data_IF_084632373655
#
_entry.id   IF_084632373655
#
_cell.length_a   1.000
_cell.length_b   1.000
_cell.length_c   1.000
_cell.angle_alpha   90.00
_cell.angle_beta   90.00
_cell.angle_gamma   90.00
#
_symmetry.space_group_name_H-M   'P 1'
#
loop_
_entity.id
_entity.type
_entity.pdbx_description
1 polymer ?
#
# COMPACT_ATOMS: atom_id res chain seq x y z
N UNK A 1 0.77 -84.40 82.74
CA UNK A 1 1.83 -83.80 82.33
C UNK A 1 1.12 -82.59 80.76
N UNK A 2 0.39 -82.56 80.59
CA UNK A 2 -1.11 -82.14 79.82
C UNK A 2 -1.36 -80.69 80.33
N UNK A 3 -0.96 -80.20 81.13
CA UNK A 3 -1.59 -78.78 81.58
C UNK A 3 -0.26 -77.88 81.07
N UNK A 4 0.60 -77.73 81.54
CA UNK A 4 1.91 -76.71 81.46
C UNK A 4 1.88 -76.21 79.89
N UNK A 5 1.99 -76.93 79.09
CA UNK A 5 2.41 -76.40 77.67
C UNK A 5 1.15 -75.64 77.23
N UNK A 6 0.01 -75.91 77.65
CA UNK A 6 -1.32 -75.39 77.47
C UNK A 6 -1.36 -73.73 78.13
N UNK A 7 -1.03 -73.32 79.28
CA UNK A 7 -0.72 -72.26 79.58
C UNK A 7 0.57 -71.93 79.40
N UNK A 8 1.44 -72.11 78.78
CA UNK A 8 2.22 -71.19 77.91
C UNK A 8 2.01 -70.65 77.08
N UNK A 9 1.74 -71.68 75.71
CA UNK A 9 1.32 -71.62 74.79
C UNK A 9 0.13 -70.06 74.89
N UNK A 10 -1.10 -70.28 75.57
CA UNK A 10 -1.94 -69.39 75.66
C UNK A 10 -1.40 -67.92 76.09
N UNK A 11 -0.36 -67.67 77.12
CA UNK A 11 0.44 -66.54 77.78
C UNK A 11 1.44 -65.99 76.26
N UNK A 12 2.02 -66.96 75.49
CA UNK A 12 2.62 -66.43 74.43
C UNK A 12 1.68 -66.05 73.35
N UNK A 13 0.34 -66.34 72.93
CA UNK A 13 -0.58 -66.11 72.10
C UNK A 13 -1.51 -64.74 72.42
N UNK A 14 -1.47 -64.50 74.10
CA UNK A 14 -2.09 -63.37 74.84
C UNK A 14 -1.20 -62.11 74.57
N UNK A 15 0.46 -62.34 74.49
CA UNK A 15 1.26 -61.23 74.73
C UNK A 15 1.60 -61.15 73.14
N UNK A 16 1.45 -62.01 71.95
CA UNK A 16 1.72 -61.96 70.54
C UNK A 16 0.41 -60.89 70.03
N UNK A 17 -0.93 -61.30 70.57
CA UNK A 17 -1.84 -60.39 70.57
C UNK A 17 -1.87 -59.21 70.85
N UNK A 18 -1.72 -58.79 72.00
CA UNK A 18 -0.98 -57.52 73.20
C UNK A 18 -0.13 -56.33 71.75
N UNK A 19 0.97 -57.16 71.74
CA UNK A 19 1.82 -56.57 70.61
C UNK A 19 1.52 -56.27 69.62
N UNK A 20 0.35 -57.05 68.89
CA UNK A 20 -0.22 -56.86 67.64
C UNK A 20 -0.60 -55.72 67.66
N UNK A 21 -1.72 -55.62 68.78
CA UNK A 21 -3.01 -54.70 68.89
C UNK A 21 -1.84 -53.32 69.35
N UNK A 22 -1.06 -53.09 69.52
CA UNK A 22 0.05 -52.29 70.34
C UNK A 22 0.26 -51.37 68.66
N UNK A 23 1.28 -52.58 67.85
CA UNK A 23 1.62 -52.18 66.85
C UNK A 23 0.58 -51.35 66.04
N UNK A 24 -0.70 -51.80 65.37
CA UNK A 24 -1.66 -51.34 64.85
C UNK A 24 -2.20 -50.32 65.17
N UNK A 25 -2.12 -49.86 66.52
CA UNK A 25 -2.70 -48.72 67.45
C UNK A 25 -1.42 -47.43 66.97
N UNK A 26 -0.20 -48.06 67.30
CA UNK A 26 0.87 -46.99 66.84
C UNK A 26 1.03 -46.54 65.40
N UNK A 27 0.58 -47.55 64.48
CA UNK A 27 0.32 -47.14 63.06
C UNK A 27 -0.89 -46.25 62.75
N UNK A 28 -1.97 -46.76 63.69
CA UNK A 28 -3.23 -45.94 63.34
C UNK A 28 -2.83 -44.45 63.54
N UNK A 29 -1.79 -43.98 64.58
CA UNK A 29 -1.57 -42.99 65.18
C UNK A 29 -0.39 -42.28 64.19
N UNK A 30 0.30 -42.72 63.80
CA UNK A 30 1.35 -42.22 62.80
C UNK A 30 0.67 -42.19 61.36
N UNK A 31 -0.38 -42.79 61.22
CA UNK A 31 -1.34 -42.92 59.57
C UNK A 31 -1.70 -41.27 59.87
N UNK A 32 -2.64 -41.01 61.24
CA UNK A 32 -3.60 -39.72 61.89
C UNK A 32 -2.22 -38.51 62.02
N UNK A 33 -0.99 -38.41 62.84
CA UNK A 33 0.42 -37.85 62.01
C UNK A 33 0.10 -37.22 60.46
N UNK A 34 0.45 -37.97 59.78
CA UNK A 34 0.61 -37.73 58.17
C UNK A 34 -0.63 -37.15 57.81
N UNK A 35 -2.08 -37.85 57.89
CA UNK A 35 -2.92 -37.03 57.88
C UNK A 35 -3.03 -35.60 58.08
N UNK A 36 -2.63 -35.37 59.54
CA UNK A 36 -2.35 -33.89 59.48
C UNK A 36 -0.96 -33.07 59.46
N UNK A 37 0.01 -33.93 59.18
CA UNK A 37 1.07 -33.05 58.12
C UNK A 37 0.35 -32.50 56.87
N UNK A 38 -0.13 -33.45 56.26
CA UNK A 38 -0.48 -33.26 54.77
C UNK A 38 -1.79 -31.78 54.91
N UNK A 39 -2.27 -31.81 55.77
CA UNK A 39 -3.41 -31.17 55.69
C UNK A 39 -2.72 -29.80 56.25
N UNK A 40 -1.60 -29.44 56.99
CA UNK A 40 -0.96 -28.45 57.42
C UNK A 40 0.01 -27.95 56.27
N UNK A 41 0.43 -28.89 55.36
CA UNK A 41 1.37 -28.55 54.13
C UNK A 41 -0.36 -27.80 52.98
N UNK A 42 -1.40 -28.41 52.94
CA UNK A 42 -2.36 -27.77 52.18
C UNK A 42 -2.86 -26.36 52.48
N UNK A 43 -2.69 -26.24 53.59
CA UNK A 43 -3.07 -24.54 53.83
C UNK A 43 -2.05 -23.56 53.95
N UNK A 44 -0.56 -24.18 54.20
CA UNK A 44 0.39 -23.43 54.14
C UNK A 44 0.81 -23.15 52.70
N UNK A 45 0.52 -24.15 51.73
CA UNK A 45 0.39 -23.90 50.35
C UNK A 45 -0.72 -22.93 49.88
N UNK A 46 -1.68 -22.82 50.22
CA UNK A 46 -2.99 -22.46 49.55
C UNK A 46 -2.36 -20.75 50.69
N UNK A 47 -2.17 -20.49 51.22
CA UNK A 47 -1.81 -19.37 52.16
C UNK A 47 -0.65 -18.27 51.95
N UNK A 48 0.15 -19.35 51.04
CA UNK A 48 1.49 -18.82 50.56
C UNK A 48 1.18 -18.67 48.84
N UNK A 49 0.45 -19.29 48.19
CA UNK A 49 -0.29 -19.00 46.83
C UNK A 49 -1.53 -17.50 46.76
N UNK A 50 -2.22 -17.74 47.68
CA UNK A 50 -2.70 -16.21 47.90
C UNK A 50 -2.51 -15.39 48.47
N UNK A 51 -0.86 -15.24 49.13
CA UNK A 51 0.30 -13.85 49.26
C UNK A 51 1.03 -13.90 48.16
N UNK A 52 1.13 -14.96 47.27
CA UNK A 52 1.86 -14.50 46.08
C UNK A 52 0.79 -14.21 44.81
N UNK A 53 -0.26 -14.33 44.95
CA UNK A 53 -1.78 -13.77 44.11
C UNK A 53 -1.87 -12.10 44.58
N UNK A 54 -1.56 -12.07 45.79
CA UNK A 54 -2.04 -10.61 46.27
C UNK A 54 -1.28 -10.06 46.18
N UNK A 55 0.58 -10.21 46.26
CA UNK A 55 1.46 -9.34 45.96
C UNK A 55 1.74 -9.14 44.38
N UNK A 56 1.23 -10.45 43.35
CA UNK A 56 1.58 -10.00 41.98
C UNK A 56 0.42 -8.99 41.67
N UNK A 57 -1.08 -9.37 42.26
CA UNK A 57 -1.80 -8.41 41.98
C UNK A 57 -2.01 -6.91 42.73
N UNK A 58 -1.26 -6.42 43.47
CA UNK A 58 -1.16 -5.36 44.14
C UNK A 58 0.28 -4.65 43.98
N UNK A 59 0.98 -5.25 44.23
CA UNK A 59 2.61 -5.09 44.42
C UNK A 59 3.30 -4.54 43.61
N UNK A 60 3.30 -5.78 42.38
CA UNK A 60 3.65 -5.84 41.65
C UNK A 60 3.01 -4.52 40.57
N UNK A 61 3.40 -3.56 40.88
CA UNK A 61 3.29 -2.36 39.71
C UNK A 61 3.96 -2.34 38.74
N UNK A 62 3.95 -2.83 37.50
CA UNK A 62 4.62 -2.81 36.07
C UNK A 62 5.65 -1.66 36.62
N UNK A 63 6.89 -1.71 36.25
CA UNK A 63 7.47 -0.35 36.51
C UNK A 63 7.11 0.99 35.60
N UNK A 64 7.25 1.96 35.95
CA UNK A 64 6.70 3.07 35.45
C UNK A 64 7.30 3.62 34.10
N UNK A 65 6.42 3.03 32.79
CA UNK A 65 7.53 2.66 31.39
C UNK A 65 7.62 4.68 31.19
N UNK A 66 8.28 4.93 31.19
CA UNK A 66 8.41 6.16 30.86
C UNK A 66 8.13 6.47 29.26
N UNK A 67 7.07 6.53 28.44
CA UNK A 67 6.27 6.77 27.26
C UNK A 67 7.24 7.61 26.52
N UNK A 68 7.20 8.72 27.55
CA UNK A 68 8.05 9.94 26.69
C UNK A 68 9.25 9.78 25.93
N UNK A 69 10.35 8.76 26.93
CA UNK A 69 11.22 8.67 26.63
C UNK A 69 11.63 7.11 25.74
N UNK A 70 10.62 6.46 25.67
CA UNK A 70 9.90 5.49 24.22
C UNK A 70 9.60 5.90 22.60
N UNK A 71 8.91 7.18 23.13
CA UNK A 71 8.31 7.50 22.05
C UNK A 71 9.79 8.44 21.28
N UNK A 72 10.47 9.20 22.01
CA UNK A 72 11.60 9.84 21.63
C UNK A 72 12.25 9.01 20.70
N UNK A 73 12.91 8.02 21.91
CA UNK A 73 13.72 6.81 21.16
C UNK A 73 13.30 6.54 19.91
N UNK A 74 12.18 6.14 19.70
CA UNK A 74 11.79 5.63 18.47
C UNK A 74 11.15 6.83 17.79
N UNK A 75 10.88 7.58 17.42
CA UNK A 75 10.73 8.86 16.54
C UNK A 75 12.35 9.49 16.27
N UNK A 76 13.55 9.26 17.22
CA UNK A 76 14.67 9.40 16.48
C UNK A 76 15.26 8.34 15.48
N UNK A 77 14.58 7.32 16.07
CA UNK A 77 15.30 6.07 14.95
C UNK A 77 14.16 6.07 13.49
N UNK A 78 12.96 6.67 13.52
CA UNK A 78 12.69 6.71 12.69
C UNK A 78 12.64 7.40 11.58
N UNK A 79 13.26 9.15 12.10
CA UNK A 79 13.38 10.24 11.09
C UNK A 79 14.65 10.26 11.17
N UNK A 80 15.44 10.76 12.16
CA UNK A 80 16.56 11.35 12.69
C UNK A 80 17.85 10.17 12.65
N UNK A 81 17.38 9.32 12.62
CA UNK A 81 18.50 8.02 12.75
C UNK A 81 19.31 7.84 11.21
N UNK A 82 19.12 6.83 10.30
CA UNK A 82 19.75 6.03 9.85
C UNK A 82 19.01 6.81 8.10
N UNK A 83 19.49 7.10 6.66
CA UNK A 83 18.86 7.55 5.83
C UNK A 83 17.70 6.04 5.47
N UNK A 84 18.29 4.80 5.91
CA UNK A 84 17.57 3.66 5.18
C UNK A 84 16.16 3.60 6.04
N UNK A 85 16.38 3.53 7.45
CA UNK A 85 15.14 3.37 8.48
C UNK A 85 13.68 4.51 7.59
N UNK A 86 14.72 5.87 7.35
CA UNK A 86 13.19 6.78 6.82
C UNK A 86 13.22 6.19 5.44
N UNK A 87 13.64 5.97 4.65
CA UNK A 87 13.24 5.94 3.20
C UNK A 87 12.23 4.36 3.62
N UNK A 88 12.46 3.53 3.83
CA UNK A 88 11.87 1.87 4.51
C UNK A 88 10.52 2.35 5.17
N UNK A 89 10.77 2.87 6.47
CA UNK A 89 9.13 3.53 7.38
C UNK A 89 8.94 4.25 6.80
N UNK A 90 9.19 5.83 6.18
CA UNK A 90 8.27 6.40 5.79
C UNK A 90 8.51 6.58 3.96
N UNK A 91 9.05 6.16 3.62
CA UNK A 91 9.22 6.27 1.99
C UNK A 91 10.06 7.48 1.25
N UNK A 92 10.48 8.29 2.21
CA UNK A 92 11.15 9.76 1.93
C UNK A 92 12.44 9.61 2.56
N UNK A 93 13.29 10.50 1.91
CA UNK A 93 14.68 10.66 2.19
C UNK A 93 14.50 11.60 3.48
N UNK A 94 15.47 11.74 4.57
CA UNK A 94 15.62 12.39 5.43
C UNK A 94 15.07 13.82 5.47
N UNK A 95 15.74 14.17 4.26
CA UNK A 95 16.15 15.73 3.94
C UNK A 95 14.82 16.02 3.30
N UNK A 96 14.63 14.78 2.23
CA UNK A 96 12.47 15.30 1.97
C UNK A 96 11.49 15.26 2.80
N UNK A 97 12.00 14.56 4.38
CA UNK A 97 10.84 14.55 5.41
C UNK A 97 10.81 15.57 6.18
N UNK A 98 11.93 16.45 6.74
CA UNK A 98 11.94 17.85 6.95
C UNK A 98 11.44 18.65 6.06
N UNK A 99 12.23 18.95 4.47
CA UNK A 99 11.52 19.53 3.70
C UNK A 99 9.94 19.85 3.81
N UNK A 100 9.82 18.52 3.48
CA UNK A 100 7.53 18.00 3.10
C UNK A 100 7.45 18.83 4.83
N UNK A 101 8.11 18.56 5.95
CA UNK A 101 7.31 19.01 7.13
C UNK A 101 7.39 20.76 7.10
N UNK A 102 8.23 21.08 6.51
CA UNK A 102 8.40 22.91 6.54
C UNK A 102 7.20 23.56 5.62
N UNK A 103 7.27 22.54 4.48
CA UNK A 103 6.12 22.91 3.40
C UNK A 103 4.95 22.56 3.76
N UNK A 104 4.73 22.01 4.75
CA UNK A 104 3.09 21.88 4.98
C UNK A 104 3.13 22.78 6.37
N UNK A 105 4.21 23.28 7.18
CA UNK A 105 3.96 24.50 7.87
C UNK A 105 3.31 25.30 7.25
N UNK A 106 4.15 26.00 6.25
CA UNK A 106 4.47 27.36 5.08
C UNK A 106 3.33 27.58 4.90
N UNK A 107 3.23 26.24 3.88
CA UNK A 107 1.99 26.69 2.98
C UNK A 107 0.93 25.96 3.01
N UNK A 108 1.02 24.62 3.81
CA UNK A 108 -0.01 23.60 4.34
C UNK A 108 -0.90 24.47 5.37
N UNK A 109 -0.22 25.11 6.26
CA UNK A 109 -0.66 25.89 7.65
C UNK A 109 -1.34 24.51 8.17
N UNK A 110 0.13 23.86 8.60
CA UNK A 110 -0.11 22.88 9.72
C UNK A 110 0.41 23.32 10.91
N UNK A 111 -0.45 23.84 12.05
CA UNK A 111 0.16 23.98 13.28
C UNK A 111 0.66 23.04 14.03
N UNK A 112 1.75 23.22 14.88
CA UNK A 112 2.28 22.14 16.49
C UNK A 112 0.95 22.20 17.06
N UNK A 113 0.76 21.25 17.81
CA UNK A 113 -0.51 21.26 19.07
C UNK A 113 0.58 21.16 20.08
N UNK A 114 0.09 21.53 21.58
CA UNK A 114 0.83 21.33 22.58
C UNK A 114 1.74 20.22 22.94
N UNK A 115 1.28 19.20 22.36
CA UNK A 115 1.66 17.60 23.21
C UNK A 115 2.35 17.27 21.52
N UNK A 116 2.43 17.75 20.12
CA UNK A 116 2.39 16.75 18.56
C UNK A 116 3.43 18.01 18.15
N UNK A 117 4.58 17.47 18.07
CA UNK A 117 5.15 18.54 16.85
C UNK A 117 4.83 18.07 15.41
N UNK A 118 5.16 19.24 14.62
CA UNK A 118 4.94 19.13 13.20
C UNK A 118 5.47 17.50 12.86
N UNK A 119 7.14 17.48 12.95
CA UNK A 119 7.79 16.34 12.22
C UNK A 119 7.12 14.60 12.99
N UNK A 120 6.75 14.77 14.49
CA UNK A 120 5.96 13.35 14.64
C UNK A 120 4.58 13.54 14.13
N UNK A 121 3.55 14.31 13.87
CA UNK A 121 2.46 14.58 12.93
C UNK A 121 2.70 13.89 11.55
N UNK A 122 3.59 14.39 10.64
CA UNK A 122 4.11 14.41 9.14
C UNK A 122 4.66 12.48 9.58
N UNK A 123 5.35 12.51 10.54
CA UNK A 123 5.66 10.69 10.62
C UNK A 123 4.36 9.89 10.54
N UNK A 124 3.84 9.91 11.60
CA UNK A 124 2.27 9.34 11.62
C UNK A 124 1.62 8.91 10.49
N UNK A 125 1.63 10.12 10.08
CA UNK A 125 0.61 10.32 8.97
C UNK A 125 1.39 9.15 7.81
N UNK A 126 2.56 9.65 7.30
CA UNK A 126 3.44 9.07 6.26
C UNK A 126 4.31 7.40 6.63
N UNK A 127 4.28 7.26 8.16
CA UNK A 127 3.96 5.84 8.51
C UNK A 127 2.88 5.17 8.03
N UNK A 128 1.54 5.52 8.39
CA UNK A 128 0.54 4.77 8.08
C UNK A 128 0.15 4.88 6.84
N UNK A 129 0.92 5.52 5.76
CA UNK A 129 0.25 5.57 3.85
C UNK A 129 1.37 4.57 3.75
N UNK A 130 2.63 4.34 4.07
CA UNK A 130 3.59 3.67 3.73
C UNK A 130 3.31 2.08 3.87
N UNK A 131 2.83 1.89 4.78
CA UNK A 131 2.45 0.31 5.34
C UNK A 131 0.67 -0.04 5.79
N UNK A 132 0.12 0.66 5.91
CA UNK A 132 -1.30 0.60 6.15
C UNK A 132 -1.87 0.44 7.58
N UNK A 133 -0.86 1.03 8.29
CA UNK A 133 -1.40 1.08 9.55
C UNK A 133 -2.22 1.52 10.17
N UNK A 134 -2.88 0.35 11.24
CA UNK A 134 -4.19 0.89 11.75
C UNK A 134 -3.85 2.18 13.28
N UNK A 135 -4.70 2.69 13.33
CA UNK A 135 -4.44 3.47 14.29
C UNK A 135 -4.12 2.90 15.47
N UNK A 136 -4.75 1.74 16.03
CA UNK A 136 -4.20 0.61 17.35
C UNK A 136 -2.59 0.28 17.19
N UNK A 137 -1.86 0.12 15.81
CA UNK A 137 -0.37 -0.45 15.72
C UNK A 137 0.49 1.31 15.84
N UNK A 138 -0.20 1.86 15.30
CA UNK A 138 0.54 3.43 15.59
C UNK A 138 0.42 3.79 16.87
N UNK A 139 -0.99 3.43 17.51
CA UNK A 139 -1.09 4.23 19.48
C UNK A 139 0.29 3.38 20.05
N UNK A 140 0.51 1.86 19.96
CA UNK A 140 1.76 1.37 20.68
C UNK A 140 2.87 1.99 20.26
N UNK A 141 3.18 2.48 19.24
CA UNK A 141 4.60 2.62 18.82
C UNK A 141 4.98 4.14 18.59
N UNK A 142 3.52 4.96 18.91
CA UNK A 142 4.14 6.45 19.59
C UNK A 142 3.71 6.74 20.65
N UNK A 143 2.90 5.82 21.67
CA UNK A 143 2.75 6.00 22.72
C UNK A 143 1.78 7.41 22.78
N UNK A 144 0.60 7.43 21.40
CA UNK A 144 -0.66 8.42 22.13
C UNK A 144 -1.97 8.10 21.57
N UNK A 145 -2.98 8.34 22.12
CA UNK A 145 -4.06 7.90 21.85
C UNK A 145 -4.59 7.91 20.55
N UNK A 146 -5.55 6.91 20.15
CA UNK A 146 -6.17 6.84 18.90
C UNK A 146 -6.52 8.16 18.38
N UNK A 147 -7.45 8.44 19.42
CA UNK A 147 -7.65 10.00 19.50
C UNK A 147 -6.93 10.62 18.93
N UNK A 148 -5.85 11.16 19.45
CA UNK A 148 -4.79 12.00 18.70
C UNK A 148 -4.68 11.68 17.56
N UNK A 149 -4.06 10.27 17.53
CA UNK A 149 -3.50 9.82 15.86
C UNK A 149 -4.53 10.05 14.99
N UNK A 150 -5.77 10.37 14.76
CA UNK A 150 -6.82 10.33 14.16
C UNK A 150 -7.31 11.88 13.87
N UNK A 151 -6.77 12.53 14.99
CA UNK A 151 -6.82 13.89 14.89
C UNK A 151 -5.89 14.75 14.21
N UNK A 152 -4.61 14.01 14.45
CA UNK A 152 -3.10 14.48 13.52
C UNK A 152 -3.21 14.04 12.23
N UNK A 153 -3.79 12.48 11.95
CA UNK A 153 -3.80 12.28 10.88
C UNK A 153 -4.66 13.16 10.16
N UNK A 154 -6.02 13.40 9.93
CA UNK A 154 -7.03 14.33 9.41
C UNK A 154 -5.90 15.87 8.83
N UNK A 155 -5.23 16.02 10.02
CA UNK A 155 -4.35 17.74 10.08
C UNK A 155 -3.77 17.80 9.36
N UNK A 156 -2.84 16.10 8.95
CA UNK A 156 -1.91 16.22 7.71
C UNK A 156 -2.23 16.23 6.83
N UNK A 157 -3.69 15.72 6.14
CA UNK A 157 -4.44 15.64 5.52
C UNK A 157 -5.09 17.11 4.96
N UNK A 158 -5.39 17.56 5.90
CA UNK A 158 -6.13 18.38 5.09
C UNK A 158 -5.03 19.76 4.77
N UNK A 159 -3.40 19.78 5.55
CA UNK A 159 -2.62 20.75 4.84
C UNK A 159 -2.31 20.09 3.76
N UNK A 160 -2.05 18.84 3.42
CA UNK A 160 -1.72 18.11 2.17
C UNK A 160 -2.59 18.44 0.95
N UNK A 161 -3.98 18.29 1.17
CA UNK A 161 -4.70 19.20 -0.02
C UNK A 161 -4.86 20.51 -0.47
N UNK A 162 -4.20 21.15 0.75
CA UNK A 162 -4.25 22.76 0.19
C UNK A 162 -2.70 22.89 -0.20
N UNK A 163 -1.81 22.39 -0.19
CA UNK A 163 -0.49 22.12 -1.10
C UNK A 163 -0.30 21.56 -2.47
N UNK A 164 -1.34 20.25 -3.02
CA UNK A 164 -1.63 19.60 -4.14
C UNK A 164 -1.70 20.01 -4.98
N UNK A 165 -2.18 21.45 -5.38
CA UNK A 165 -2.33 21.98 -6.73
C UNK A 165 -1.00 22.55 -6.94
N UNK A 166 0.09 22.84 -6.34
CA UNK A 166 1.54 23.11 -6.86
C UNK A 166 2.01 21.69 -6.97
N UNK A 167 2.04 20.60 -7.05
CA UNK A 167 2.35 19.21 -7.20
C UNK A 167 1.90 18.72 -8.36
N UNK A 168 0.91 18.40 -8.53
CA UNK A 168 -0.09 18.25 -10.17
C UNK A 168 -0.55 19.53 -10.70
N UNK A 169 0.80 19.66 -11.15
CA UNK A 169 0.29 20.85 -12.70
C UNK A 169 1.57 19.80 -14.09
N UNK A 170 1.08 20.87 -15.05
CA UNK A 170 1.76 20.43 -16.26
C UNK A 170 3.09 21.59 -16.09
N UNK A 171 4.20 20.53 -16.15
CA UNK A 171 5.20 21.58 -16.47
C UNK A 171 5.90 21.13 -18.20
N UNK A 172 5.94 22.47 -18.89
CA UNK A 172 6.60 22.24 -20.64
C UNK A 172 8.19 21.25 -20.08
N UNK A 173 7.90 20.07 -20.73
CA UNK A 173 9.00 19.13 -21.01
C UNK A 173 10.36 19.80 -22.54
N UNK A 174 11.43 20.18 -22.15
CA UNK A 174 12.37 19.79 -23.33
C UNK A 174 12.52 18.06 -23.31
N UNK A 175 11.89 17.49 -24.59
CA UNK A 175 12.37 16.41 -25.02
C UNK A 175 13.33 16.04 -25.90
N UNK A 176 13.67 17.25 -26.17
CA UNK A 176 14.87 17.42 -27.20
C UNK A 176 16.68 16.83 -26.58
N UNK A 177 17.36 15.77 -27.31
CA UNK A 177 18.48 15.64 -26.40
C UNK A 177 18.83 14.02 -26.61
N UNK A 178 17.98 12.93 -26.80
CA UNK A 178 18.29 11.54 -26.52
C UNK A 178 17.64 10.56 -27.77
N UNK A 179 18.54 9.87 -28.18
CA UNK A 179 18.25 9.12 -29.62
C UNK A 179 17.35 7.97 -28.92
N UNK A 180 17.66 8.00 -27.76
CA UNK A 180 16.81 6.80 -26.79
C UNK A 180 15.11 7.10 -25.97
N UNK A 181 14.90 8.21 -26.73
CA UNK A 181 13.80 9.09 -26.05
C UNK A 181 12.53 8.26 -26.54
N UNK A 182 11.58 7.25 -25.92
CA UNK A 182 10.96 6.78 -26.54
C UNK A 182 9.42 7.86 -27.08
N UNK A 183 9.50 8.58 -26.48
CA UNK A 183 9.00 9.66 -26.93
C UNK A 183 9.00 10.87 -28.18
N UNK A 184 10.37 10.11 -28.46
CA UNK A 184 10.78 11.04 -29.80
C UNK A 184 9.97 10.55 -30.89
N UNK A 185 8.86 9.95 -31.41
CA UNK A 185 8.20 9.70 -32.06
C UNK A 185 6.68 10.12 -32.30
N UNK A 186 6.34 10.54 -30.50
CA UNK A 186 5.12 11.76 -30.79
C UNK A 186 5.23 12.76 -30.51
N UNK A 187 5.57 13.77 -31.04
CA UNK A 187 5.84 15.62 -30.82
C UNK A 187 4.53 16.15 -30.45
N UNK A 188 4.43 17.05 -29.74
CA UNK A 188 3.68 17.45 -29.05
C UNK A 188 2.87 16.20 -27.99
N UNK A 189 3.73 15.34 -28.02
CA UNK A 189 2.66 14.65 -26.80
C UNK A 189 3.11 15.10 -25.34
N UNK A 190 2.05 15.45 -24.69
CA UNK A 190 2.36 16.07 -23.11
C UNK A 190 2.31 14.89 -21.72
N UNK A 191 2.10 13.48 -22.77
CA UNK A 191 1.95 12.71 -21.39
C UNK A 191 1.22 11.27 -22.07
N UNK A 192 1.23 10.53 -20.89
CA UNK A 192 0.26 9.52 -21.06
C UNK A 192 -1.14 9.39 -20.10
N UNK A 193 -2.17 9.09 -20.08
CA UNK A 193 -3.74 8.95 -19.54
C UNK A 193 -4.16 7.84 -19.79
N UNK A 194 -4.48 6.70 -18.05
CA UNK A 194 -5.45 6.12 -17.84
C UNK A 194 -6.07 6.13 -16.72
N UNK A 195 -6.76 5.09 -16.38
CA UNK A 195 -7.50 4.68 -15.52
C UNK A 195 -6.69 3.69 -14.78
N UNK A 196 -7.01 3.76 -13.02
CA UNK A 196 -6.69 3.02 -12.06
C UNK A 196 -7.88 2.44 -10.94
N UNK A 197 -7.84 1.30 -10.62
CA UNK A 197 -8.62 0.75 -9.74
C UNK A 197 -7.67 0.56 -8.54
N UNK A 198 -8.67 1.76 -7.57
CA UNK A 198 -7.63 1.22 -6.08
C UNK A 198 -9.02 0.90 -5.10
N UNK A 199 -8.58 -0.70 -4.50
CA UNK A 199 -9.83 -0.82 -3.64
C UNK A 199 -10.03 0.11 -2.58
N UNK A 200 -11.62 -0.49 -2.45
CA UNK A 200 -11.99 0.32 -1.25
C UNK A 200 -12.94 -0.27 -0.33
N UNK A 201 -13.34 0.14 1.03
CA UNK A 201 -14.49 -0.37 1.60
C UNK A 201 -15.56 0.48 1.95
N UNK A 202 -16.78 0.02 1.58
CA UNK A 202 -18.19 0.78 1.15
C UNK A 202 -19.31 -0.10 2.18
N UNK A 203 -20.79 0.86 2.09
CA UNK A 203 -21.32 -0.15 2.99
C UNK A 203 -22.07 -1.09 1.48
N UNK A 204 -22.85 -2.15 2.50
CA UNK A 204 -23.19 -3.05 1.55
C UNK A 204 -24.52 -2.73 0.22
N UNK A 205 -24.93 -1.45 0.70
CA UNK A 205 -26.20 -0.87 -0.39
C UNK A 205 -25.02 -0.24 -1.57
N UNK A 206 -24.19 0.48 -1.45
CA UNK A 206 -22.88 1.02 -2.36
C UNK A 206 -22.04 -0.37 -2.96
N UNK A 207 -22.11 -0.66 -2.57
CA UNK A 207 -21.17 -2.25 -3.24
C UNK A 207 -21.51 -2.33 -4.68
N UNK A 208 -22.86 -2.47 -5.17
CA UNK A 208 -22.63 -2.81 -6.59
C UNK A 208 -22.58 -1.10 -7.24
N UNK A 209 -22.23 -0.30 -7.38
CA UNK A 209 -22.11 0.94 -7.50
C UNK A 209 -20.50 0.90 -7.81
N UNK A 210 -19.29 0.29 -6.77
CA UNK A 210 -18.21 0.20 -6.54
C UNK A 210 -17.56 -1.03 -7.20
N UNK A 211 -18.46 -1.86 -7.60
CA UNK A 211 -17.84 -3.33 -8.41
C UNK A 211 -17.21 -2.66 -9.49
N UNK A 212 -15.95 -3.25 -10.18
CA UNK A 212 -15.59 -3.21 -11.11
C UNK A 212 -15.66 -4.48 -11.82
N UNK A 213 -15.39 -4.05 -13.28
CA UNK A 213 -15.25 -5.47 -14.29
C UNK A 213 -14.87 -6.70 -14.02
N UNK A 214 -13.58 -6.72 -12.72
CA UNK A 214 -13.01 -7.91 -12.33
C UNK A 214 -14.03 -8.62 -10.88
N UNK A 215 -14.76 -7.84 -10.43
CA UNK A 215 -15.95 -8.41 -9.13
C UNK A 215 -15.37 -7.37 -8.38
N UNK A 216 -14.03 -6.59 -8.62
CA UNK A 216 -13.75 -6.29 -6.96
C UNK A 216 -14.05 -4.94 -6.71
N UNK A 217 -14.31 -4.72 -5.66
CA UNK A 217 -14.85 -3.36 -5.23
C UNK A 217 -13.62 -2.42 -4.59
N UNK A 218 -13.51 -1.17 -5.63
CA UNK A 218 -12.94 -0.19 -5.97
C UNK A 218 -13.26 1.09 -6.10
N UNK A 219 -12.48 1.95 -6.03
CA UNK A 219 -12.87 3.60 -6.52
C UNK A 219 -11.96 3.56 -8.27
N UNK A 220 -12.20 4.10 -9.55
CA UNK A 220 -11.33 4.42 -10.24
C UNK A 220 -10.95 5.65 -10.06
N UNK A 221 -9.66 6.23 -10.61
CA UNK A 221 -8.70 7.13 -10.43
C UNK A 221 -8.23 7.46 -11.93
N UNK A 222 -8.30 8.39 -12.86
CA UNK A 222 -8.20 8.73 -13.81
C UNK A 222 -6.86 9.63 -13.37
N UNK A 223 -5.40 9.00 -14.01
CA UNK A 223 -4.24 9.64 -13.86
C UNK A 223 -3.95 9.72 -15.34
N UNK A 224 -2.69 11.58 -15.29
CA UNK A 224 -1.88 11.61 -16.48
C UNK A 224 -0.89 12.16 -15.68
N UNK A 225 0.22 11.32 -16.53
CA UNK A 225 1.89 11.20 -16.22
C UNK A 225 2.41 11.60 -17.25
N UNK A 226 3.46 12.56 -17.14
CA UNK A 226 4.06 12.95 -17.99
C UNK A 226 5.46 11.88 -18.25
N UNK A 227 6.09 12.17 -19.27
CA UNK A 227 7.50 11.21 -19.27
C UNK A 227 8.50 11.04 -18.54
N UNK A 228 8.82 11.85 -17.53
CA UNK A 228 9.21 11.77 -15.86
C UNK A 228 8.91 11.23 -14.57
N UNK A 229 7.90 10.37 -15.15
CA UNK A 229 6.86 9.70 -14.24
C UNK A 229 6.17 10.69 -13.35
N UNK A 230 6.16 12.50 -13.44
CA UNK A 230 5.27 13.19 -13.07
C UNK A 230 4.14 13.15 -13.14
N UNK A 231 3.20 13.14 -12.60
CA UNK A 231 1.63 13.28 -12.41
C UNK A 231 1.14 14.37 -12.74
N UNK A 232 0.82 15.03 -13.79
CA UNK A 232 0.30 16.28 -14.21
C UNK A 232 -1.30 16.39 -13.65
N UNK A 233 -2.17 15.55 -14.15
CA UNK A 233 -3.79 15.42 -13.83
C UNK A 233 -4.41 14.33 -12.57
N UNK A 234 -4.63 14.18 -11.68
CA UNK A 234 -5.57 13.15 -10.84
C UNK A 234 -7.00 13.50 -10.42
N UNK A 235 -7.90 12.50 -11.01
CA UNK A 235 -9.44 12.35 -10.74
C UNK A 235 -9.52 11.26 -9.94
N UNK A 236 -9.55 11.38 -8.18
CA UNK A 236 -10.03 10.27 -7.83
C UNK A 236 -11.42 10.25 -7.78
N UNK A 237 -12.13 9.37 -6.78
CA UNK A 237 -13.43 9.24 -6.42
C UNK A 237 -14.79 8.59 -7.26
N UNK A 238 -14.07 8.15 -8.70
CA UNK A 238 -14.85 7.76 -9.67
C UNK A 238 -16.07 5.99 -9.01
N UNK A 239 -16.72 5.51 -9.42
CA UNK A 239 -17.89 4.36 -9.14
C UNK A 239 -16.90 3.12 -9.71
N UNK A 240 -16.45 2.39 -8.82
CA UNK A 240 -15.38 1.16 -9.95
C UNK A 240 -16.13 0.64 -11.04
N UNK A 241 -17.56 1.01 -11.32
CA UNK A 241 -18.58 0.18 -12.05
C UNK A 241 -18.68 1.72 -13.22
N UNK A 242 -17.85 3.00 -12.99
CA UNK A 242 -17.96 3.54 -13.89
C UNK A 242 -16.74 3.25 -15.14
N UNK A 243 -17.01 3.53 -16.37
CA UNK A 243 -16.13 2.79 -17.58
C UNK A 243 -14.94 4.47 -17.63
N UNK A 244 -13.81 4.23 -18.23
CA UNK A 244 -12.86 5.26 -18.28
C UNK A 244 -13.20 6.23 -19.17
N UNK A 245 -14.03 5.78 -20.37
CA UNK A 245 -14.92 6.93 -21.41
C UNK A 245 -15.59 8.02 -20.25
N UNK A 246 -16.51 7.73 -19.27
CA UNK A 246 -16.91 8.22 -18.64
C UNK A 246 -16.52 9.12 -17.20
N UNK A 247 -15.42 8.45 -16.86
CA UNK A 247 -14.23 9.42 -15.91
C UNK A 247 -13.96 10.74 -16.99
N UNK A 248 -13.24 10.02 -17.82
CA UNK A 248 -12.78 10.88 -18.56
C UNK A 248 -13.49 12.18 -18.99
N UNK A 249 -14.76 12.22 -19.71
CA UNK A 249 -15.94 12.97 -19.77
C UNK A 249 -15.96 14.24 -18.69
N UNK A 250 -15.85 13.89 -17.49
CA UNK A 250 -15.76 14.20 -16.54
C UNK A 250 -14.86 15.17 -15.76
N UNK A 251 -13.83 14.47 -16.35
CA UNK A 251 -12.46 15.62 -16.00
C UNK A 251 -12.57 16.68 -17.06
N UNK A 252 -12.82 16.70 -18.36
CA UNK A 252 -12.73 17.81 -19.06
C UNK A 252 -14.04 18.77 -18.77
N UNK A 253 -15.09 18.54 -18.56
CA UNK A 253 -16.27 19.21 -17.93
C UNK A 253 -16.12 19.91 -16.67
N UNK A 254 -15.32 19.79 -15.21
CA UNK A 254 -15.32 19.94 -14.25
C UNK A 254 -14.79 21.36 -14.30
N UNK A 255 -15.22 22.31 -13.24
CA UNK A 255 -13.81 23.64 -12.44
C UNK A 255 -12.40 23.26 -12.72
N UNK A 256 -12.05 21.96 -12.17
CA UNK A 256 -10.77 21.68 -12.01
C UNK A 256 -10.65 20.75 -13.64
N UNK A 257 -10.67 21.41 -14.56
CA UNK A 257 -10.75 20.27 -15.69
C UNK A 257 -9.31 20.16 -15.66
N UNK A 258 -9.44 18.65 -16.89
CA UNK A 258 -8.22 18.40 -17.31
C UNK A 258 -7.98 19.63 -18.79
N UNK A 259 -6.36 20.34 -18.56
CA UNK A 259 -6.72 21.53 -19.85
C UNK A 259 -5.74 20.64 -20.58
N UNK A 260 -6.43 20.64 -21.96
CA UNK A 260 -5.20 20.58 -23.24
C UNK A 260 -4.88 21.54 -23.76
N UNK A 261 -3.60 22.12 -23.94
CA UNK A 261 -3.29 23.38 -24.30
C UNK A 261 -2.74 22.91 -26.37
N UNK A 262 -3.80 23.36 -26.51
CA UNK A 262 -3.52 24.18 -28.48
C UNK A 262 -2.69 23.09 -28.72
N UNK A 263 -2.66 22.04 -30.04
CA UNK A 263 -1.69 21.54 -30.37
C UNK A 263 -0.92 20.35 -29.38
N UNK A 264 -1.23 20.29 -28.14
CA UNK A 264 -0.63 19.20 -27.72
C UNK A 264 -2.20 17.59 -27.44
N UNK A 265 -1.11 17.04 -27.03
CA UNK A 265 -2.08 15.70 -26.88
C UNK A 265 -1.38 14.54 -25.85
N UNK A 266 -2.75 13.95 -25.22
CA UNK A 266 -2.19 12.40 -24.37
C UNK A 266 -1.55 11.13 -25.13
N UNK A 267 -1.44 10.11 -25.03
CA UNK A 267 -1.39 8.70 -25.48
C UNK A 267 -2.65 8.22 -24.55
N UNK A 268 -3.16 7.63 -25.18
CA UNK A 268 -4.84 7.00 -24.29
C UNK A 268 -4.49 5.32 -24.50
N UNK A 269 -5.18 4.79 -23.66
CA UNK A 269 -5.37 3.37 -24.47
C UNK A 269 -6.11 3.14 -25.40
N UNK A 270 -6.22 1.95 -25.97
CA UNK A 270 -7.33 1.48 -27.04
C UNK A 270 -8.76 1.59 -26.36
N UNK A 271 -8.86 1.60 -25.25
CA UNK A 271 -10.62 1.62 -24.82
C UNK A 271 -11.31 3.24 -24.52
N UNK A 272 -10.74 4.23 -25.04
CA UNK A 272 -10.80 5.48 -25.13
C UNK A 272 -10.81 5.89 -26.73
N UNK A 273 -11.09 6.76 -27.10
CA UNK A 273 -11.47 7.27 -28.53
C UNK A 273 -9.92 8.22 -29.20
N UNK A 274 -10.19 7.84 -30.12
CA UNK A 274 -8.91 8.60 -30.86
C UNK A 274 -9.47 10.37 -31.75
N UNK A 275 -8.90 11.34 -30.92
CA UNK A 275 -9.93 12.70 -31.46
C UNK A 275 -9.07 13.79 -30.47
N UNK A 276 -9.22 14.80 -30.85
CA UNK A 276 -8.88 15.91 -30.25
C UNK A 276 -8.39 15.94 -28.64
N UNK A 277 -6.99 15.83 -28.56
CA UNK A 277 -6.02 16.12 -27.96
C UNK A 277 -5.90 14.82 -27.19
N UNK A 278 -6.15 13.55 -27.72
CA UNK A 278 -6.22 12.38 -27.34
C UNK A 278 -5.77 11.29 -28.46
N UNK A 279 -4.79 10.52 -28.69
CA UNK A 279 -3.81 9.56 -29.38
C UNK A 279 -4.22 8.22 -29.21
N UNK A 280 -4.97 7.75 -29.43
CA UNK A 280 -5.17 6.24 -29.52
C UNK A 280 -4.29 5.24 -30.28
N UNK A 281 -4.47 4.02 -29.66
CA UNK A 281 -3.37 3.04 -30.46
C UNK A 281 -4.58 2.45 -31.78
N UNK A 282 -4.38 1.77 -33.15
CA UNK A 282 -4.83 0.96 -33.59
C UNK A 282 -5.63 -0.17 -33.13
N UNK A 283 -7.03 -0.01 -32.95
CA UNK A 283 -7.64 -1.51 -32.63
C UNK A 283 -7.44 -2.40 -33.47
N UNK A 284 -7.62 -3.92 -32.58
CA UNK A 284 -7.56 -5.00 -33.88
C UNK A 284 -6.59 -4.99 -34.03
N UNK A 285 -5.31 -4.43 -33.88
CA UNK A 285 -3.80 -4.85 -34.41
C UNK A 285 -3.07 -5.24 -32.75
N UNK A 286 -2.26 -5.73 -33.37
CA UNK A 286 -1.08 -6.02 -31.74
C UNK A 286 -0.60 -4.89 -31.06
N UNK A 287 -0.46 -5.13 -29.93
CA UNK A 287 -0.39 -3.81 -28.93
C UNK A 287 0.25 -3.94 -28.10
N UNK A 288 0.22 -5.24 -27.38
CA UNK A 288 1.41 -5.72 -25.68
C UNK A 288 2.74 -5.53 -26.26
N UNK A 289 3.40 -5.37 -25.22
CA UNK A 289 5.25 -5.45 -25.28
C UNK A 289 5.67 -6.51 -25.60
N UNK A 290 4.26 -7.27 -24.89
CA UNK A 290 5.07 -9.18 -24.82
C UNK A 290 4.80 -9.87 -25.99
N UNK A 291 4.00 -8.87 -26.77
CA UNK A 291 3.75 -9.78 -28.68
C UNK A 291 4.82 -9.96 -29.51
N UNK A 292 5.80 -8.75 -28.83
CA UNK A 292 7.12 -8.43 -29.59
C UNK A 292 8.15 -9.16 -29.46
N UNK A 293 8.15 -10.14 -28.57
CA UNK A 293 9.11 -11.04 -28.25
C UNK A 293 9.37 -11.77 -29.44
N UNK A 294 10.40 -11.68 -30.39
CA UNK A 294 10.74 -12.63 -31.19
C UNK A 294 10.31 -12.05 -32.77
N UNK A 295 9.53 -11.04 -32.52
CA UNK A 295 8.56 -10.32 -33.64
C UNK A 295 8.49 -9.01 -34.10
N UNK A 296 9.25 -9.20 -35.47
CA UNK A 296 9.32 -7.86 -36.02
C UNK A 296 7.68 -6.80 -36.41
N UNK A 297 7.69 -5.61 -36.54
CA UNK A 297 6.47 -5.09 -36.93
C UNK A 297 6.20 -4.93 -38.70
N UNK A 298 5.41 -5.58 -39.17
CA UNK A 298 5.37 -5.59 -40.31
C UNK A 298 4.53 -5.02 -41.35
N UNK A 299 3.52 -3.73 -40.67
CA UNK A 299 3.19 -2.90 -41.10
C UNK A 299 3.30 -1.41 -39.90
N UNK A 300 2.69 -0.50 -41.09
CA UNK A 300 2.59 0.84 -40.29
C UNK A 300 1.89 1.10 -38.94
N UNK A 301 0.94 0.20 -38.76
CA UNK A 301 0.06 -0.01 -37.98
C UNK A 301 0.69 -0.67 -36.49
N UNK A 302 1.25 -1.52 -36.47
CA UNK A 302 1.92 -2.26 -35.83
C UNK A 302 3.11 -1.44 -35.31
N UNK A 303 3.55 -1.04 -36.26
CA UNK A 303 4.91 -0.59 -35.79
C UNK A 303 4.92 0.47 -35.19
N UNK A 304 3.51 1.71 -35.24
CA UNK A 304 2.92 2.67 -34.55
C UNK A 304 2.14 1.89 -33.10
N UNK A 305 1.67 0.30 -33.29
CA UNK A 305 1.17 0.39 -31.85
C UNK A 305 2.30 -0.18 -31.04
N UNK A 306 3.06 -1.15 -31.09
CA UNK A 306 4.75 -1.07 -30.77
C UNK A 306 5.57 0.27 -29.75
N UNK A 307 5.48 1.32 -30.81
CA UNK A 307 5.87 2.50 -29.95
C UNK A 307 5.11 3.08 -29.30
N UNK A 308 3.76 3.55 -29.82
CA UNK A 308 2.73 3.89 -29.02
C UNK A 308 2.51 3.11 -27.29
N UNK A 309 2.60 2.05 -27.05
CA UNK A 309 2.34 0.83 -26.02
C UNK A 309 4.15 1.94 -25.29
N UNK A 310 4.95 1.59 -26.00
CA UNK A 310 6.66 1.81 -25.23
C UNK A 310 6.30 3.18 -24.61
N UNK A 311 6.24 4.07 -25.58
CA UNK A 311 5.63 5.51 -24.80
C UNK A 311 5.01 5.82 -23.47
N UNK A 312 3.49 5.11 -23.44
CA UNK A 312 2.49 4.72 -23.10
C UNK A 312 2.32 4.13 -21.34
N UNK A 313 3.39 3.35 -21.75
CA UNK A 313 3.79 2.52 -20.63
C UNK A 313 4.56 3.53 -19.44
N UNK A 314 5.42 4.69 -19.26
CA UNK A 314 5.04 5.34 -17.93
C UNK A 314 3.97 5.78 -17.32
N UNK A 315 2.71 5.82 -17.65
CA UNK A 315 1.16 5.64 -16.61
C UNK A 315 1.59 4.65 -15.80
N UNK A 316 1.67 3.38 -16.51
CA UNK A 316 1.58 2.34 -16.00
C UNK A 316 2.36 1.84 -15.25
N UNK A 317 3.50 2.34 -15.12
CA UNK A 317 4.70 2.62 -14.74
C UNK A 317 4.48 3.37 -13.46
N UNK A 318 4.15 4.56 -13.15
CA UNK A 318 3.83 5.89 -12.56
C UNK A 318 2.80 5.00 -11.41
N UNK A 319 1.56 4.05 -12.32
CA UNK A 319 0.65 3.72 -11.06
C UNK A 319 1.37 2.49 -10.38
N UNK A 320 2.24 1.94 -10.68
CA UNK A 320 2.91 0.56 -9.98
C UNK A 320 3.73 0.94 -9.20
N UNK A 321 4.55 2.20 -9.43
CA UNK A 321 5.52 3.23 -8.49
C UNK A 321 4.60 3.57 -6.93
N UNK A 322 3.88 4.25 -7.85
CA UNK A 322 3.07 4.91 -6.59
C UNK A 322 2.35 3.88 -5.76
N UNK A 323 1.63 2.83 -6.28
CA UNK A 323 0.69 1.82 -5.42
C UNK A 323 2.21 0.36 -4.57
N UNK A 324 3.04 0.89 -4.92
CA UNK A 324 4.71 0.51 -4.72
C UNK A 324 4.85 0.67 -3.00
N UNK A 325 5.08 1.95 -3.22
CA UNK A 325 5.36 3.06 -2.34
C UNK A 325 4.52 3.03 -1.34
N UNK A 326 2.97 3.35 -1.90
CA UNK A 326 2.05 3.43 -0.70
C UNK A 326 1.22 2.30 -0.51
N UNK A 327 1.24 1.44 0.75
CA UNK A 327 0.59 0.38 0.75
C UNK A 327 -0.65 0.50 0.81
N UNK A 328 -0.91 1.73 1.61
CA UNK A 328 -2.51 1.93 1.66
C UNK A 328 -3.25 1.72 0.46
N UNK A 329 -2.96 2.10 -0.85
CA UNK A 329 -3.23 1.75 -1.85
C UNK A 329 -3.47 0.49 -2.33
N UNK A 330 -3.14 -0.35 -1.96
CA UNK A 330 -2.96 -2.03 -2.53
C UNK A 330 -4.30 -2.63 -1.93
N UNK A 331 -4.34 -2.25 -0.55
CA UNK A 331 -6.03 -2.77 0.46
C UNK A 331 -6.96 -2.49 0.72
N UNK A 332 -7.77 -2.86 0.77
CA UNK A 332 -9.10 -1.98 0.96
C UNK A 332 -8.99 -1.27 2.72
N UNK A 333 -8.60 -0.09 2.56
CA UNK A 333 -8.72 0.70 3.97
C UNK A 333 -9.68 0.86 4.75
N UNK A 334 -9.34 0.99 5.92
CA UNK A 334 -11.08 1.55 6.93
C UNK A 334 -11.34 2.62 6.97
N UNK A 335 -10.36 3.60 6.25
CA UNK A 335 -11.23 4.69 6.10
C UNK A 335 -12.89 5.02 5.19
N UNK A 336 -13.48 5.78 5.69
CA UNK A 336 -14.47 6.57 4.17
C UNK A 336 -14.04 6.35 3.07
N UNK A 337 -15.51 6.31 2.27
CA UNK A 337 -14.81 6.73 0.80
C UNK A 337 -14.38 8.20 0.30
N UNK A 338 -14.68 8.99 1.06
CA UNK A 338 -14.19 10.81 0.82
C UNK A 338 -12.69 10.81 1.57
N UNK A 339 -12.74 10.08 2.52
CA UNK A 339 -10.86 10.50 3.20
C UNK A 339 -10.38 9.81 2.66
N UNK A 340 -10.80 7.96 2.33
CA UNK A 340 -9.69 7.29 0.76
C UNK A 340 -9.73 8.17 -0.21
N UNK A 341 -10.53 8.87 -0.68
CA UNK A 341 -10.43 9.39 -1.74
C UNK A 341 -9.56 11.37 -1.37
N UNK A 342 -9.43 11.63 -0.46
CA UNK A 342 -7.95 12.49 -0.21
C UNK A 342 -6.78 11.93 0.09
N UNK A 343 -7.18 10.70 0.78
CA UNK A 343 -5.93 9.74 0.90
C UNK A 343 -5.32 9.56 -0.77
N UNK A 344 -6.08 9.23 -1.63
CA UNK A 344 -5.59 8.93 -2.44
C UNK A 344 -4.86 10.37 -3.30
N UNK A 345 -5.47 11.50 -3.38
CA UNK A 345 -4.92 12.33 -4.07
C UNK A 345 -3.62 13.21 -3.22
N UNK A 346 -3.24 13.02 -1.84
CA UNK A 346 -2.30 12.85 -1.02
C UNK A 346 -0.95 12.15 -1.83
N UNK A 347 -0.93 10.50 -1.36
CA UNK A 347 -0.21 9.93 -1.95
C UNK A 347 -0.07 9.96 -3.34
N UNK A 348 -0.64 10.54 -4.85
CA UNK A 348 -0.13 10.97 -6.01
C UNK A 348 0.68 12.47 -5.39
N UNK A 349 0.26 13.49 -4.97
CA UNK A 349 0.85 14.41 -4.38
C UNK A 349 2.29 14.34 -3.79
N UNK A 350 2.31 13.41 -2.82
CA UNK A 350 3.94 13.13 -1.98
C UNK A 350 4.36 12.22 -3.47
N UNK A 351 3.97 11.40 -4.22
CA UNK A 351 4.69 11.13 -5.20
C UNK A 351 5.29 12.12 -6.26
N UNK A 352 4.95 13.09 -6.33
CA UNK A 352 5.79 14.32 -7.54
C UNK A 352 6.38 14.99 -6.43
N UNK A 353 6.20 15.05 -5.05
CA UNK A 353 7.16 15.84 -4.24
C UNK A 353 8.33 14.89 -3.95
N UNK A 354 8.32 13.59 -4.05
CA UNK A 354 9.50 12.56 -3.62
C UNK A 354 9.99 12.37 -5.03
N UNK A 355 9.46 12.65 -6.49
CA UNK A 355 10.64 12.79 -7.67
C UNK A 355 11.25 14.35 -7.76
N UNK A 356 10.48 15.10 -6.83
CA UNK A 356 11.22 16.84 -7.41
C UNK A 356 12.52 16.39 -6.10
N UNK A 357 12.64 15.92 -4.94
CA UNK A 357 12.95 15.99 -3.68
C UNK A 357 14.67 15.48 -3.80
N UNK A 358 14.18 13.84 -4.48
CA UNK A 358 15.15 12.82 -4.27
C UNK A 358 15.41 12.20 -6.12
N UNK A 359 16.84 12.93 -5.98
CA UNK A 359 17.41 12.33 -7.36
C UNK A 359 17.55 10.82 -7.73
N UNK A 360 18.09 9.85 -6.24
CA UNK A 360 18.13 8.55 -6.35
C UNK A 360 16.75 8.37 -5.81
N UNK A 361 15.91 6.74 -6.43
CA UNK A 361 14.72 6.64 -5.24
C UNK A 361 14.60 5.20 -5.39
N UNK A 362 15.25 4.62 -4.54
CA UNK A 362 15.32 2.92 -4.65
C UNK A 362 14.34 2.25 -5.05
N UNK A 363 12.97 3.06 -4.67
CA UNK A 363 11.85 2.21 -5.24
C UNK A 363 11.49 2.25 -6.01
N UNK A 364 11.43 3.45 -6.91
CA UNK A 364 11.89 2.92 -8.79
C UNK A 364 12.98 2.59 -8.78
N UNK A 365 14.11 2.43 -8.59
CA UNK A 365 15.28 1.47 -8.92
C UNK A 365 14.56 0.18 -8.98
N UNK A 366 14.21 -0.27 -7.75
CA UNK A 366 13.59 -1.79 -7.71
C UNK A 366 12.43 -1.79 -8.47
N UNK A 367 11.56 -0.53 -8.81
CA UNK A 367 10.30 -0.78 -9.79
C UNK A 367 10.69 -1.47 -11.15
N UNK A 368 11.65 -0.61 -11.57
CA UNK A 368 12.25 -0.53 -13.01
C UNK A 368 13.33 -1.82 -13.22
N UNK A 369 13.79 -2.64 -12.26
CA UNK A 369 14.44 -3.61 -11.84
C UNK A 369 13.33 -4.83 -12.42
N UNK A 370 12.19 -4.59 -11.62
CA UNK A 370 11.12 -5.72 -11.64
C UNK A 370 10.59 -5.87 -12.90
N UNK A 371 10.25 -4.76 -13.51
CA UNK A 371 9.70 -4.56 -14.90
C UNK A 371 10.92 -5.16 -15.87
N UNK A 372 12.02 -4.50 -15.64
CA UNK A 372 12.88 -5.29 -16.76
C UNK A 372 13.24 -6.96 -16.37
N UNK A 373 12.77 -7.56 -15.04
CA UNK A 373 12.30 -8.72 -15.03
C UNK A 373 11.55 -9.46 -15.42
N UNK A 374 10.80 -8.95 -15.12
CA UNK A 374 8.88 -8.98 -15.82
C UNK A 374 9.03 -9.30 -17.59
N UNK A 375 9.88 -7.86 -17.98
CA UNK A 375 9.88 -7.95 -19.92
C UNK A 375 11.01 -9.30 -20.15
N UNK A 376 12.06 -9.82 -19.28
CA UNK A 376 13.04 -10.65 -19.07
C UNK A 376 12.46 -12.06 -18.73
N UNK A 377 11.93 -12.41 -17.93
CA UNK A 377 10.80 -13.53 -17.36
C UNK A 377 9.73 -13.86 -18.07
N UNK A 378 8.75 -13.46 -18.63
CA UNK A 378 7.49 -13.45 -19.53
C UNK A 378 8.15 -13.60 -21.31
N UNK A 379 9.45 -13.43 -21.05
CA UNK A 379 10.15 -13.86 -22.45
C UNK A 379 10.23 -15.92 -22.18
N UNK A 380 9.83 -16.59 -21.07
CA UNK A 380 10.03 -18.15 -20.52
C UNK A 380 8.61 -18.44 -20.75
N UNK A 381 7.25 -17.78 -20.33
CA UNK A 381 6.45 -18.79 -19.93
C UNK A 381 5.09 -18.01 -20.65
N UNK A 382 4.69 -18.74 -21.49
CA UNK A 382 3.40 -18.86 -22.13
C UNK A 382 2.19 -19.33 -20.88
N UNK A 383 1.22 -18.51 -21.05
CA UNK A 383 -0.32 -19.34 -21.34
C UNK A 383 -1.57 -18.23 -21.32
N UNK A 384 -1.95 -18.39 -22.64
CA UNK A 384 -3.35 -17.82 -23.14
C UNK A 384 -4.84 -17.39 -21.73
N UNK A 385 -5.03 -16.33 -22.06
CA UNK A 385 -6.37 -16.00 -22.06
C UNK A 385 -7.17 -15.18 -23.08
N UNK A 386 -8.05 -15.73 -23.51
CA UNK A 386 -8.65 -14.89 -24.95
C UNK A 386 -9.74 -14.51 -24.29
N UNK A 387 -9.61 -12.44 -24.49
CA UNK A 387 -10.58 -11.57 -23.68
C UNK A 387 -11.57 -11.70 -25.22
N UNK A 388 -12.57 -11.95 -25.00
CA UNK A 388 -14.02 -11.88 -25.61
C UNK A 388 -14.09 -10.27 -26.08
N UNK A 389 -14.39 -9.88 -26.95
CA UNK A 389 -14.95 -8.54 -27.47
C UNK A 389 -16.21 -8.00 -27.21
N UNK A 390 -16.49 -7.54 -25.92
CA UNK A 390 -17.20 -6.85 -25.83
C UNK A 390 -17.97 -5.60 -26.56
N UNK A 391 -19.06 -5.32 -27.06
CA UNK A 391 -19.56 -4.20 -28.07
C UNK A 391 -19.61 -3.09 -27.41
N UNK A 392 -18.88 -2.01 -28.05
CA UNK A 392 -18.43 -0.50 -28.03
C UNK A 392 -19.50 0.27 -27.06
N UNK A 393 -19.26 0.88 -25.85
CA UNK A 393 -20.01 1.96 -25.25
C UNK A 393 -19.20 3.41 -26.28
N UNK A 394 -19.73 3.56 -27.77
CA UNK A 394 -19.19 4.81 -28.56
C UNK A 394 -19.50 5.93 -27.47
N UNK A 395 -18.32 6.73 -27.31
CA UNK A 395 -18.53 8.55 -27.08
C UNK A 395 -19.22 9.18 -28.23
N UNK A 396 -20.23 10.02 -27.37
CA UNK A 396 -21.16 10.83 -28.20
C UNK A 396 -20.75 11.91 -28.04
N UNK A 397 -19.27 12.50 -27.57
CA UNK A 397 -18.79 13.71 -27.32
C UNK A 397 -17.36 14.41 -27.84
N UNK A 398 -16.37 13.26 -27.70
CA UNK A 398 -15.19 13.06 -28.58
C UNK A 398 -15.40 12.38 -29.66
N UNK A 399 -16.10 12.97 -30.48
CA UNK A 399 -16.05 12.03 -31.80
C UNK A 399 -14.64 11.66 -32.22
N UNK A 400 -14.58 10.68 -33.21
CA UNK A 400 -13.45 10.19 -33.74
C UNK A 400 -13.02 11.62 -35.06
N UNK A 401 -12.58 12.06 -34.86
CA UNK A 401 -12.69 13.20 -36.13
C UNK A 401 -11.59 12.51 -37.28
N UNK A 402 -12.19 12.75 -38.69
CA UNK A 402 -11.50 12.36 -39.89
C UNK A 402 -9.64 12.85 -39.41
N UNK A 403 -10.03 14.03 -39.34
CA UNK A 403 -8.23 15.04 -39.05
C UNK A 403 -7.32 14.22 -38.04
N UNK A 404 -7.71 13.59 -36.66
CA UNK A 404 -7.34 13.12 -35.86
C UNK A 404 -6.68 11.66 -36.59
N UNK A 405 -7.94 11.00 -37.27
CA UNK A 405 -7.69 9.43 -37.87
C UNK A 405 -6.81 9.56 -39.24
N UNK A 406 -6.21 10.59 -39.94
CA UNK A 406 -5.42 11.51 -40.71
C UNK A 406 -4.46 11.58 -40.17
N UNK A 407 -4.31 12.36 -39.19
CA UNK A 407 -3.30 12.54 -38.48
C UNK A 407 -2.21 11.66 -37.41
N UNK A 408 -3.14 10.17 -37.12
CA UNK A 408 -2.42 9.12 -36.49
C UNK A 408 -1.68 8.11 -37.81
N UNK A 409 -2.69 7.95 -38.67
CA UNK A 409 -2.44 7.61 -40.24
C UNK A 409 -1.07 8.10 -40.88
N UNK A 410 -0.60 9.45 -40.73
CA UNK A 410 0.56 10.09 -41.50
C UNK A 410 1.83 9.97 -40.47
N UNK A 411 1.17 10.11 -38.76
CA UNK A 411 2.36 9.83 -38.44
C UNK A 411 3.04 8.26 -38.66
N UNK A 412 1.87 7.42 -38.23
CA UNK A 412 2.20 5.76 -38.46
C UNK A 412 2.95 5.59 -40.10
N UNK A 413 2.80 6.01 -40.88
CA UNK A 413 3.25 5.73 -42.02
C UNK A 413 4.65 6.25 -42.31
N UNK A 414 4.77 7.84 -41.89
CA UNK A 414 6.18 8.11 -41.47
C UNK A 414 7.24 7.66 -40.85
N UNK A 415 6.46 6.88 -39.32
CA UNK A 415 7.34 6.02 -38.77
C UNK A 415 8.36 4.71 -39.58
N UNK A 416 7.08 4.55 -40.07
CA UNK A 416 7.28 2.59 -40.92
C UNK A 416 7.84 3.14 -41.78
N UNK A 417 8.11 4.31 -43.15
CA UNK A 417 9.06 4.20 -43.95
C UNK A 417 10.27 4.63 -43.47
N UNK A 418 10.54 5.05 -42.23
CA UNK A 418 11.92 5.66 -41.37
C UNK A 418 12.40 3.99 -41.10
N UNK A 419 11.59 3.30 -40.69
CA UNK A 419 11.96 2.00 -39.93
C UNK A 419 12.19 0.95 -41.53
N UNK A 420 11.59 1.33 -42.41
CA UNK A 420 12.19 0.17 -43.56
C UNK A 420 13.72 0.93 -44.91
N UNK A 421 13.75 2.30 -44.18
CA UNK A 421 15.00 2.37 -44.84
C UNK A 421 16.29 2.11 -43.86
N UNK A 422 15.99 2.08 -42.85
CA UNK A 422 17.08 1.28 -41.59
C UNK A 422 17.10 0.05 -41.87
N UNK A 423 16.07 -0.65 -41.80
CA UNK A 423 15.90 -2.07 -41.94
C UNK A 423 16.79 -2.80 -43.29
N UNK A 424 16.42 -1.66 -44.51
CA UNK A 424 17.43 -2.11 -45.80
C UNK A 424 18.70 -1.65 -45.88
N UNK A 425 19.25 -1.13 -44.72
CA UNK A 425 20.46 -0.71 -44.71
C UNK A 425 21.78 -1.64 -43.69
N UNK A 426 20.83 -2.66 -42.78
CA UNK A 426 21.62 -3.64 -41.73
C UNK A 426 21.23 -4.99 -42.49
#
# INVERSE_FOLDING_TARGET
LYSVDSQEMESSIVNASATSRKRRRDEEEEEELEQIFFIIVSVVTMLLGALTWYHDKYFVKEPARNLELERHSFLNRLYRGTETDCIEQLRVSKKAFFKLCRILQEKGQLVKTKNVPIDEAVAMFLHILAHNLKYRVVHFSYCRSMETISRQFKNVLRAIMKVSKEYLKFYEYNLEGSVENKWRWFKNSIGALDGIHIPVTVSAEDRPRYRNRKGDISTNVLGVCGPDLRFIYVLPGWEGSAGDSRVLRDALRRQNCLHIPNGKYFLVDAGYTNGPGFLAPYRGTRYHLNEWIGNTPQNYKELFNLRHASARNVIERSFGVLKKRWSILRTPSFFDIKTQIRIINACFMLHNFIRDEQHSDPILEAQDLELLSIVDNELINQQMERVTNNIGDEVTTIQATEEWTRFRDTLAMNMFATYQIRRNFD
#
